data_IF_118698832697
#
_entry.id   IF_118698832697
#
_cell.length_a   1.000
_cell.length_b   1.000
_cell.length_c   1.000
_cell.angle_alpha   90.00
_cell.angle_beta   90.00
_cell.angle_gamma   90.00
#
_symmetry.space_group_name_H-M   'P 1'
#
loop_
_entity.id
_entity.type
_entity.pdbx_description
1 polymer ?
#
# COMPACT_ATOMS: atom_id res chain seq x y z
N UNK A 1 -25.30 40.97 -23.36
CA UNK A 1 -24.61 41.19 -21.95
C UNK A 1 -23.46 39.83 -22.33
N UNK A 2 -22.16 40.49 -21.66
CA UNK A 2 -20.76 40.18 -22.43
C UNK A 2 -20.49 39.47 -21.27
N UNK A 3 -20.23 37.90 -21.28
CA UNK A 3 -19.58 37.30 -19.91
C UNK A 3 -18.42 37.23 -20.02
N UNK A 4 -17.66 38.13 -19.92
CA UNK A 4 -15.81 38.45 -19.81
C UNK A 4 -15.17 36.95 -19.49
N UNK A 5 -14.85 36.28 -20.49
CA UNK A 5 -14.04 35.16 -20.14
C UNK A 5 -12.59 35.87 -20.21
N UNK A 6 -12.48 35.88 -18.91
CA UNK A 6 -10.68 35.92 -18.57
C UNK A 6 -9.91 35.11 -19.51
N UNK A 7 -8.47 35.14 -19.54
CA UNK A 7 -7.30 35.11 -20.54
C UNK A 7 -6.53 34.06 -19.67
N UNK A 8 -6.60 34.01 -18.30
CA UNK A 8 -5.67 33.96 -17.24
C UNK A 8 -6.02 32.76 -16.35
N UNK A 9 -6.92 31.59 -16.76
CA UNK A 9 -7.22 30.44 -15.84
C UNK A 9 -6.10 29.52 -16.49
N UNK A 10 -4.97 29.07 -15.56
CA UNK A 10 -4.18 27.98 -16.15
C UNK A 10 -5.41 26.91 -15.37
N UNK A 11 -5.82 25.99 -16.63
CA UNK A 11 -6.53 24.92 -15.90
C UNK A 11 -6.33 23.69 -15.06
N UNK A 12 -5.99 23.99 -13.58
CA UNK A 12 -5.57 23.32 -13.13
C UNK A 12 -6.52 22.11 -12.83
N UNK A 13 -6.72 21.17 -14.10
CA UNK A 13 -7.34 19.75 -14.21
C UNK A 13 -7.28 18.96 -13.14
N UNK A 14 -8.70 19.03 -12.25
CA UNK A 14 -8.66 17.72 -11.38
C UNK A 14 -8.08 16.41 -11.53
N UNK A 15 -7.30 16.04 -10.63
CA UNK A 15 -6.50 15.36 -10.68
C UNK A 15 -7.33 13.67 -11.18
N UNK A 16 -8.58 13.99 -10.80
CA UNK A 16 -10.04 12.68 -11.11
C UNK A 16 -9.62 12.68 -12.66
N UNK A 17 -9.54 14.03 -13.44
CA UNK A 17 -9.69 13.52 -14.67
C UNK A 17 -8.85 12.96 -15.72
N UNK A 18 -7.18 13.79 -14.97
CA UNK A 18 -6.14 12.98 -15.65
C UNK A 18 -6.57 11.57 -15.22
N UNK A 19 -6.99 10.91 -14.13
CA UNK A 19 -6.64 9.33 -13.66
C UNK A 19 -7.86 8.86 -14.67
N UNK A 20 -9.20 9.35 -15.32
CA UNK A 20 -9.89 8.96 -16.02
C UNK A 20 -9.28 8.90 -17.15
N UNK A 21 -8.83 10.12 -17.83
CA UNK A 21 -8.12 9.83 -19.38
C UNK A 21 -7.14 8.66 -19.72
N UNK A 22 -6.14 8.70 -18.74
CA UNK A 22 -5.18 8.03 -18.52
C UNK A 22 -5.55 6.41 -18.41
N UNK A 23 -6.39 5.89 -18.07
CA UNK A 23 -7.13 4.75 -17.63
C UNK A 23 -6.21 3.97 -16.53
N UNK A 24 -5.33 4.95 -15.75
CA UNK A 24 -4.38 4.27 -15.04
C UNK A 24 -5.17 3.48 -13.41
N UNK A 25 -4.80 2.67 -13.32
CA UNK A 25 -5.44 1.95 -12.50
C UNK A 25 -5.29 2.52 -10.95
N UNK A 26 -5.89 2.83 -10.28
CA UNK A 26 -5.63 3.42 -8.73
C UNK A 26 -4.53 2.86 -7.86
N UNK A 27 -3.57 3.52 -6.97
CA UNK A 27 -2.50 3.47 -6.84
C UNK A 27 -2.86 2.16 -5.67
N UNK A 28 -4.03 2.60 -5.22
CA UNK A 28 -4.48 1.51 -4.43
C UNK A 28 -4.61 0.55 -4.36
N UNK A 29 -5.31 0.42 -5.97
CA UNK A 29 -5.58 -1.40 -6.19
C UNK A 29 -4.53 -1.73 -6.33
N UNK A 30 -3.50 -1.29 -7.03
CA UNK A 30 -2.41 -1.76 -7.82
C UNK A 30 -1.96 -2.41 -6.04
N UNK A 31 -1.40 -1.65 -5.08
CA UNK A 31 -1.04 -2.04 -3.47
C UNK A 31 -1.52 -3.03 -3.30
N UNK A 32 -3.02 -2.87 -3.21
CA UNK A 32 -4.03 -4.50 -3.11
C UNK A 32 -3.48 -5.12 -3.70
N UNK A 33 -3.63 -5.29 -4.86
CA UNK A 33 -3.56 -6.84 -5.99
C UNK A 33 -1.88 -7.31 -5.76
N UNK A 34 -0.80 -5.83 -5.47
CA UNK A 34 0.33 -6.50 -5.04
C UNK A 34 0.56 -7.09 -3.91
N UNK A 35 -0.67 -6.93 -2.70
CA UNK A 35 -0.14 -7.14 -1.38
C UNK A 35 -1.03 -8.79 -1.68
N UNK A 36 -2.01 -8.92 -2.13
CA UNK A 36 -2.25 -10.47 -2.41
C UNK A 36 -1.87 -11.28 -3.27
N UNK A 37 -0.98 -10.86 -3.77
CA UNK A 37 0.23 -11.90 -5.11
C UNK A 37 1.00 -12.31 -3.93
N UNK A 38 1.86 -11.10 -3.11
CA UNK A 38 2.56 -11.60 -1.94
C UNK A 38 1.99 -12.53 -0.99
N UNK A 39 1.05 -12.39 -0.29
CA UNK A 39 0.03 -13.58 0.28
C UNK A 39 0.07 -14.54 -0.24
N UNK A 40 -0.38 -14.91 -1.80
CA UNK A 40 -0.46 -15.87 -2.34
C UNK A 40 1.04 -16.79 -2.59
N UNK A 41 1.68 -16.41 -2.61
CA UNK A 41 3.39 -16.77 -2.73
C UNK A 41 3.62 -16.97 -1.41
N UNK A 42 3.39 -16.52 -0.33
CA UNK A 42 3.85 -16.96 1.53
C UNK A 42 2.81 -18.11 1.03
N UNK A 43 1.86 -18.03 1.12
CA UNK A 43 0.80 -19.66 1.25
C UNK A 43 1.75 -21.02 0.50
N UNK A 44 2.19 -20.73 -0.77
CA UNK A 44 2.52 -21.89 -1.17
C UNK A 44 3.99 -22.06 -0.55
N UNK A 45 4.77 -21.20 -0.18
CA UNK A 45 5.93 -21.62 0.31
C UNK A 45 5.72 -22.58 1.67
N UNK A 46 6.67 -23.50 1.81
CA UNK A 46 6.67 -24.59 2.91
C UNK A 46 5.92 -24.20 3.94
N UNK A 47 5.47 -25.21 5.20
CA UNK A 47 5.01 -24.78 6.37
C UNK A 47 6.49 -24.13 7.12
N UNK A 48 7.75 -24.80 7.02
CA UNK A 48 8.83 -24.30 7.65
C UNK A 48 9.65 -23.10 7.09
N UNK A 49 8.77 -22.16 6.06
CA UNK A 49 9.35 -20.89 6.28
C UNK A 49 8.65 -19.87 6.91
N UNK A 50 9.97 -19.10 7.98
CA UNK A 50 9.52 -18.36 8.69
C UNK A 50 8.25 -17.23 8.35
N UNK A 51 8.51 -16.76 7.09
CA UNK A 51 7.75 -15.88 6.97
C UNK A 51 6.44 -16.44 6.45
N UNK A 52 6.05 -17.91 6.15
CA UNK A 52 4.77 -18.24 6.48
C UNK A 52 4.30 -18.65 7.67
N UNK A 53 5.27 -19.05 8.63
CA UNK A 53 4.93 -19.33 10.36
C UNK A 53 4.79 -17.80 10.84
N UNK A 54 5.54 -17.06 10.78
CA UNK A 54 5.24 -15.64 11.18
C UNK A 54 3.72 -14.93 10.57
N UNK A 55 3.67 -15.20 9.50
CA UNK A 55 1.80 -14.42 8.78
C UNK A 55 1.01 -14.62 9.12
N UNK A 56 0.97 -16.16 9.13
CA UNK A 56 -0.03 -16.95 9.79
C UNK A 56 -1.01 -17.55 10.95
N UNK A 57 0.52 -17.60 12.04
CA UNK A 57 1.09 -17.71 13.42
C UNK A 57 0.23 -16.49 13.98
N UNK A 58 -0.28 -16.43 15.14
CA UNK A 58 0.01 -15.40 15.91
C UNK A 58 0.20 -15.33 16.95
N UNK A 59 1.51 -14.84 17.00
CA UNK A 59 2.68 -15.01 18.21
C UNK A 59 1.74 -14.50 19.67
N UNK A 60 1.59 -15.34 20.15
CA UNK A 60 1.09 -14.98 21.37
C UNK A 60 2.52 -14.44 22.39
N UNK A 61 1.90 -13.11 22.45
CA UNK A 61 3.01 -12.76 23.21
C UNK A 61 3.33 -10.91 23.27
N UNK A 62 3.89 -10.36 24.34
CA UNK A 62 3.99 -8.90 24.27
C UNK A 62 4.96 -8.48 24.46
N UNK A 63 5.94 -7.95 22.99
CA UNK A 63 7.20 -7.42 23.46
C UNK A 63 7.77 -6.09 24.72
N UNK A 64 8.28 -6.77 25.46
CA UNK A 64 8.13 -5.70 26.66
C UNK A 64 8.73 -4.33 26.35
N UNK A 65 7.75 -3.24 26.40
CA UNK A 65 8.64 -2.11 26.17
C UNK A 65 9.74 -1.96 27.72
N UNK A 66 10.50 -1.32 26.69
CA UNK A 66 11.82 -0.77 27.14
C UNK A 66 13.45 -0.79 26.77
N UNK A 67 14.33 -0.50 27.23
CA UNK A 67 15.51 -0.63 26.80
C UNK A 67 15.83 -1.84 26.06
N UNK A 68 16.30 -2.24 24.71
CA UNK A 68 16.81 -3.21 23.66
C UNK A 68 17.91 -3.76 24.92
N UNK A 69 17.46 -5.42 25.30
CA UNK A 69 19.28 -5.92 25.64
C UNK A 69 20.12 -5.98 25.43
N UNK A 70 21.09 -5.24 25.89
CA UNK A 70 22.21 -4.63 25.73
C UNK A 70 23.70 -5.72 25.20
N UNK A 71 22.70 -7.14 25.32
CA UNK A 71 23.82 -8.57 24.50
C UNK A 71 22.67 -8.92 24.02
N UNK A 72 23.35 -9.59 22.36
CA UNK A 72 22.27 -10.43 21.90
C UNK A 72 22.52 -11.64 22.19
N UNK A 73 21.68 -12.44 22.89
CA UNK A 73 21.94 -13.75 23.30
C UNK A 73 20.78 -14.84 22.44
#
# INVERSE_FOLDING_TARGET
>A
MALYRSPLTVTLWPSSFLKKLYKEPQVTQVIQSNRLRWLGHIWRSPENNQTRAYTFKNPIGSRTRGRPPTRWI
#
